data_IF_305657859058
#
_entry.id   IF_305657859058
#
_cell.length_a   1.000
_cell.length_b   1.000
_cell.length_c   1.000
_cell.angle_alpha   90.00
_cell.angle_beta   90.00
_cell.angle_gamma   90.00
#
_symmetry.space_group_name_H-M   'P 1'
#
loop_
_entity.id
_entity.type
_entity.pdbx_description
1 polymer ?
#
# COMPACT_ATOMS: atom_id res chain seq x y z
N UNK A 1 -9.07 58.62 11.46
CA UNK A 1 -7.58 57.94 10.85
C UNK A 1 -7.07 56.49 11.01
N UNK A 2 -7.35 56.37 12.38
CA UNK A 2 -6.72 54.69 12.80
C UNK A 2 -7.09 54.07 12.19
N UNK A 3 -8.53 53.84 11.80
CA UNK A 3 -9.42 53.04 11.44
C UNK A 3 -9.48 52.85 9.98
N UNK A 4 -9.04 53.94 9.54
CA UNK A 4 -8.83 53.88 7.76
C UNK A 4 -7.82 53.24 7.18
N UNK A 5 -6.33 53.62 8.05
CA UNK A 5 -5.25 52.77 7.99
C UNK A 5 -5.24 51.31 7.64
N UNK A 6 -6.14 51.03 8.99
CA UNK A 6 -5.94 49.29 9.41
C UNK A 6 -6.96 48.54 7.87
N UNK A 7 -8.40 49.34 7.10
CA UNK A 7 -8.74 48.68 6.03
C UNK A 7 -8.16 49.17 4.85
N UNK A 8 -6.99 50.06 4.86
CA UNK A 8 -6.05 49.97 3.76
C UNK A 8 -4.96 49.39 3.60
N UNK A 9 -4.51 48.98 4.80
CA UNK A 9 -3.41 47.78 4.66
C UNK A 9 -4.14 46.43 4.57
N UNK A 10 -5.35 46.11 5.24
CA UNK A 10 -5.91 45.11 4.88
C UNK A 10 -6.34 44.51 3.69
N UNK A 11 -6.27 45.50 2.95
CA UNK A 11 -7.00 45.44 1.41
C UNK A 11 -5.64 45.37 0.71
N UNK A 12 -4.25 45.98 0.91
CA UNK A 12 -3.40 46.19 0.21
C UNK A 12 -3.23 44.13 0.62
N UNK A 13 -2.74 43.64 1.67
CA UNK A 13 -2.49 42.25 2.06
C UNK A 13 -3.17 41.52 1.11
N UNK A 14 -4.50 41.84 1.02
CA UNK A 14 -5.58 40.85 0.40
C UNK A 14 -4.93 41.35 -1.23
N UNK A 15 -4.90 42.18 -2.04
CA UNK A 15 -4.46 42.65 -3.16
C UNK A 15 -2.86 41.98 -3.43
N UNK A 16 -1.61 41.86 -2.20
CA UNK A 16 -1.04 41.26 -2.82
C UNK A 16 -0.94 39.75 -3.04
N UNK A 17 -2.03 39.26 -2.22
CA UNK A 17 -2.34 37.33 -2.22
C UNK A 17 -2.88 37.14 -3.51
N UNK A 18 -3.51 38.25 -4.14
CA UNK A 18 -4.45 38.06 -5.75
C UNK A 18 -3.43 38.09 -6.52
N UNK A 19 -2.24 38.50 -6.68
CA UNK A 19 -1.01 38.81 -7.65
C UNK A 19 -0.61 37.44 -7.24
N UNK A 20 -0.26 36.21 -6.69
CA UNK A 20 0.22 35.04 -6.25
C UNK A 20 -0.23 34.32 -7.22
N UNK A 21 -1.65 34.23 -7.25
CA UNK A 21 -2.51 32.89 -8.00
C UNK A 21 -2.95 33.66 -9.11
N UNK A 22 -1.72 34.08 -10.15
CA UNK A 22 -2.56 34.55 -11.35
C UNK A 22 -1.31 35.14 -12.13
N UNK A 23 -0.43 34.78 -12.31
CA UNK A 23 0.89 34.72 -13.22
C UNK A 23 0.21 33.69 -14.71
N UNK A 24 0.57 34.98 -15.84
CA UNK A 24 -0.02 34.70 -17.14
C UNK A 24 0.37 33.22 -17.51
N UNK A 25 -0.83 32.74 -18.07
CA UNK A 25 -0.72 31.48 -19.07
C UNK A 25 0.57 31.50 -20.03
N UNK A 26 1.04 32.35 -20.54
CA UNK A 26 2.26 33.00 -21.37
C UNK A 26 3.81 32.22 -20.79
N UNK A 27 3.70 32.68 -19.34
CA UNK A 27 4.61 32.65 -18.46
C UNK A 27 5.23 31.30 -18.50
N UNK A 28 4.03 30.32 -17.97
CA UNK A 28 4.18 29.16 -17.85
C UNK A 28 4.21 28.38 -18.56
N UNK A 29 4.47 28.81 -19.49
CA UNK A 29 4.21 28.07 -21.21
C UNK A 29 5.96 28.83 -21.91
N UNK A 30 6.62 28.96 -21.23
CA UNK A 30 7.71 30.03 -21.84
C UNK A 30 8.97 28.92 -22.27
N UNK A 31 9.25 28.86 -23.35
CA UNK A 31 10.40 28.24 -23.77
C UNK A 31 11.74 28.57 -23.76
N UNK A 32 12.02 29.62 -22.42
CA UNK A 32 13.00 30.29 -22.04
C UNK A 32 13.84 29.89 -20.30
N UNK A 33 13.96 28.93 -20.55
CA UNK A 33 14.58 28.34 -19.35
C UNK A 33 14.45 29.34 -17.62
N UNK A 34 14.90 30.10 -18.12
CA UNK A 34 14.84 31.31 -16.61
C UNK A 34 13.97 31.87 -16.86
N UNK A 35 12.63 31.75 -17.77
CA UNK A 35 11.40 32.89 -17.46
C UNK A 35 10.70 31.66 -16.89
N UNK A 36 11.02 30.35 -17.40
CA UNK A 36 10.12 29.31 -16.97
C UNK A 36 9.86 29.01 -15.20
N UNK A 37 11.25 29.15 -14.80
CA UNK A 37 11.86 28.41 -13.26
C UNK A 37 11.48 29.94 -12.52
N UNK A 38 11.41 31.06 -13.04
CA UNK A 38 10.89 32.38 -12.73
C UNK A 38 9.43 32.21 -12.13
N UNK A 39 8.26 31.62 -12.99
CA UNK A 39 7.03 31.49 -13.04
C UNK A 39 7.03 30.43 -12.42
N UNK A 40 7.93 29.53 -12.36
CA UNK A 40 7.53 27.75 -11.95
C UNK A 40 7.87 27.66 -10.40
N UNK A 41 8.78 28.51 -10.13
CA UNK A 41 9.33 27.99 -8.60
C UNK A 41 8.91 27.70 -7.30
N UNK A 42 9.32 26.56 -6.95
CA UNK A 42 8.47 26.13 -5.94
C UNK A 42 9.10 24.82 -5.31
N UNK A 43 7.76 24.34 -4.87
CA UNK A 43 7.62 22.48 -4.57
C UNK A 43 6.45 22.44 -4.90
N UNK A 44 6.69 21.07 -5.60
CA UNK A 44 5.71 20.34 -6.25
C UNK A 44 5.42 19.20 -6.05
N UNK A 45 4.42 18.30 -5.99
CA UNK A 45 4.21 17.00 -5.26
C UNK A 45 3.47 16.24 -6.51
N UNK A 46 3.90 15.16 -6.63
CA UNK A 46 3.02 14.13 -7.38
C UNK A 46 1.83 13.54 -7.11
N UNK A 47 1.06 13.66 -7.94
CA UNK A 47 -0.75 13.47 -8.35
C UNK A 47 -0.80 14.59 -7.34
N UNK A 48 -0.49 15.61 -7.00
CA UNK A 48 -1.01 16.61 -5.87
C UNK A 48 -1.15 15.86 -4.12
N UNK A 49 -0.11 14.75 -4.30
CA UNK A 49 -0.26 14.30 -2.79
C UNK A 49 0.68 14.79 -2.12
N UNK A 50 0.85 15.33 -0.97
CA UNK A 50 1.54 15.93 -0.59
C UNK A 50 2.78 14.93 0.01
N UNK A 51 2.37 13.05 0.69
CA UNK A 51 3.03 12.25 0.41
C UNK A 51 3.64 11.40 -0.12
N UNK A 52 3.76 11.67 -1.50
CA UNK A 52 4.18 11.36 -2.42
C UNK A 52 5.54 12.11 -2.85
N UNK A 53 6.33 11.67 -4.01
CA UNK A 53 7.49 12.12 -4.70
C UNK A 53 7.49 14.11 -4.90
N UNK A 54 8.49 15.14 -4.45
CA UNK A 54 8.44 15.70 -4.41
C UNK A 54 9.35 17.03 -5.51
N UNK A 55 9.14 17.59 -5.70
CA UNK A 55 10.60 18.09 -6.91
C UNK A 55 10.41 19.67 -6.69
N UNK A 56 11.18 20.02 -6.36
CA UNK A 56 11.43 21.48 -5.92
C UNK A 56 12.21 22.02 -6.65
N UNK A 57 11.67 23.48 -7.80
CA UNK A 57 12.26 24.22 -8.84
C UNK A 57 12.89 25.43 -8.40
N UNK A 58 14.05 25.77 -8.09
CA UNK A 58 14.69 27.44 -7.95
C UNK A 58 14.43 28.02 -9.14
N UNK A 59 14.46 29.74 -8.20
CA UNK A 59 13.84 30.76 -9.47
C UNK A 59 15.35 30.71 -10.01
N UNK A 60 16.74 30.24 -10.03
CA UNK A 60 17.70 29.99 -10.65
C UNK A 60 17.60 29.01 -11.74
N UNK A 61 16.87 28.29 -11.84
CA UNK A 61 16.75 27.17 -13.04
C UNK A 61 17.24 26.01 -12.71
N UNK A 62 18.15 25.58 -11.29
CA UNK A 62 18.18 24.70 -10.90
C UNK A 62 16.98 23.64 -9.99
N UNK A 63 17.04 22.35 -10.11
CA UNK A 63 16.22 21.16 -9.22
C UNK A 63 16.10 20.32 -8.58
N UNK A 64 15.78 19.84 -7.48
CA UNK A 64 16.00 18.62 -6.87
C UNK A 64 14.50 17.91 -6.78
N UNK A 65 14.83 16.39 -6.64
CA UNK A 65 13.31 15.73 -7.00
C UNK A 65 13.99 14.54 -5.79
N UNK A 66 12.87 14.14 -4.71
CA UNK A 66 12.85 13.19 -3.97
C UNK A 66 11.84 12.24 -3.79
N UNK A 67 12.27 11.03 -3.63
CA UNK A 67 11.26 10.26 -3.70
C UNK A 67 10.83 9.60 -1.97
N UNK A 68 11.43 10.37 -1.61
CA UNK A 68 11.25 10.03 0.43
C UNK A 68 11.50 11.56 0.45
N UNK A 69 11.29 11.97 2.04
CA UNK A 69 11.22 13.18 2.52
C UNK A 69 12.65 13.38 2.68
N UNK A 70 13.49 12.70 2.59
CA UNK A 70 14.93 13.27 3.43
C UNK A 70 15.93 13.36 1.98
N UNK A 71 16.10 12.34 1.07
CA UNK A 71 17.16 12.06 0.10
C UNK A 71 16.62 12.75 -1.23
N UNK A 72 18.13 13.39 -1.72
CA UNK A 72 17.70 13.87 -3.18
C UNK A 72 17.95 12.42 -4.47
N UNK A 73 17.28 11.99 -4.88
CA UNK A 73 17.10 10.94 -5.95
C UNK A 73 17.50 11.57 -7.01
N UNK A 74 17.04 13.16 -7.17
CA UNK A 74 17.79 13.59 -8.13
C UNK A 74 18.13 15.04 -8.29
N UNK A 75 18.83 15.70 -9.12
CA UNK A 75 18.86 17.15 -9.26
C UNK A 75 20.07 17.71 -10.45
N UNK A 76 19.12 18.45 -10.65
CA UNK A 76 20.11 19.07 -11.94
C UNK A 76 19.32 20.89 -12.55
N UNK A 77 20.01 20.94 -14.02
CA UNK A 77 18.87 22.56 -14.61
C UNK A 77 18.24 22.24 -15.51
N UNK A 78 17.30 23.28 -15.49
CA UNK A 78 16.54 23.10 -16.38
C UNK A 78 16.87 23.80 -18.00
N UNK A 79 17.11 23.25 -18.86
CA UNK A 79 17.46 23.81 -20.24
C UNK A 79 16.00 23.55 -21.54
N UNK A 80 16.58 24.47 -22.74
CA UNK A 80 15.89 23.85 -23.72
C UNK A 80 16.62 23.14 -25.00
N UNK A 81 15.81 22.11 -25.26
CA UNK A 81 16.32 21.63 -26.52
C UNK A 81 15.93 22.46 -27.82
N UNK A 82 16.50 22.62 -28.17
CA UNK A 82 15.90 23.30 -29.30
C UNK A 82 15.84 22.63 -30.58
N UNK A 83 16.45 21.14 -30.54
CA UNK A 83 16.03 20.04 -32.16
C UNK A 83 14.34 19.70 -31.35
N UNK A 84 14.02 19.82 -30.17
CA UNK A 84 12.49 18.88 -30.13
C UNK A 84 12.01 20.23 -29.36
N UNK A 85 12.27 21.23 -29.20
CA UNK A 85 11.91 22.69 -29.02
C UNK A 85 10.60 22.26 -27.44
N UNK A 86 11.39 21.82 -26.73
CA UNK A 86 10.99 21.27 -25.41
C UNK A 86 12.17 21.74 -24.24
N UNK A 87 11.10 22.06 -23.19
CA UNK A 87 11.77 22.32 -22.17
C UNK A 87 12.23 20.88 -21.29
N UNK A 88 13.87 20.67 -20.89
CA UNK A 88 14.30 19.55 -20.18
C UNK A 88 14.93 19.44 -18.98
N UNK A 89 14.14 19.05 -18.07
CA UNK A 89 15.26 18.75 -16.81
C UNK A 89 16.74 17.77 -16.47
N UNK A 90 17.49 18.42 -16.74
CA UNK A 90 18.57 17.22 -17.01
C UNK A 90 19.23 16.92 -15.81
N UNK A 91 19.68 15.90 -15.55
CA UNK A 91 20.59 15.53 -14.51
C UNK A 91 21.38 15.36 -14.56
N UNK A 92 22.35 16.75 -13.50
CA UNK A 92 23.62 17.36 -14.13
C UNK A 92 24.30 15.85 -13.37
N UNK A 93 24.49 15.15 -12.33
CA UNK A 93 25.34 13.59 -12.32
C UNK A 93 25.08 12.64 -13.66
N UNK A 94 23.67 12.58 -13.99
CA UNK A 94 23.51 10.80 -14.42
C UNK A 94 23.90 11.58 -16.53
N UNK A 95 23.77 12.66 -16.53
CA UNK A 95 22.85 13.34 -17.72
C UNK A 95 21.49 12.43 -18.52
N UNK A 96 20.82 12.38 -17.85
CA UNK A 96 19.72 12.01 -17.96
C UNK A 96 18.45 13.10 -18.21
N UNK A 97 18.07 13.07 -18.83
CA UNK A 97 16.78 14.60 -19.74
C UNK A 97 15.31 13.86 -18.88
N UNK A 98 14.91 14.35 -18.39
CA UNK A 98 13.26 14.15 -18.17
C UNK A 98 12.47 15.58 -18.94
N UNK A 99 11.54 15.08 -19.64
CA UNK A 99 11.18 15.66 -20.63
C UNK A 99 9.93 17.33 -19.92
N UNK A 100 9.92 18.04 -19.91
CA UNK A 100 9.07 18.61 -18.60
C UNK A 100 8.04 19.46 -19.86
N UNK A 101 6.56 19.60 -19.71
CA UNK A 101 5.96 20.12 -20.43
C UNK A 101 4.42 20.79 -19.22
N UNK A 102 4.33 21.63 -19.68
CA UNK A 102 2.92 22.52 -18.49
C UNK A 102 2.26 21.80 -19.32
N UNK A 103 0.78 21.59 -18.17
CA UNK A 103 -0.47 21.22 -19.17
C UNK A 103 -1.57 22.19 -18.90
N UNK A 104 -2.42 22.33 -19.32
CA UNK A 104 -3.65 23.61 -19.36
C UNK A 104 -4.38 23.71 -17.97
N UNK A 105 -4.28 22.67 -17.97
CA UNK A 105 -4.85 22.72 -15.52
C UNK A 105 -4.07 22.83 -14.67
N UNK A 106 -2.78 23.03 -14.82
CA UNK A 106 -1.58 23.86 -14.28
C UNK A 106 -0.80 22.98 -13.57
N UNK A 107 -1.08 21.04 -14.32
CA UNK A 107 -0.11 20.40 -14.21
C UNK A 107 1.50 20.54 -14.64
N UNK A 108 2.49 19.76 -14.03
CA UNK A 108 3.84 19.91 -14.70
C UNK A 108 3.90 18.37 -14.62
N UNK A 109 4.32 17.91 -16.09
CA UNK A 109 4.74 16.78 -16.07
C UNK A 109 6.46 16.40 -15.59
N UNK A 110 6.52 15.96 -15.26
CA UNK A 110 7.50 15.56 -14.71
C UNK A 110 7.90 13.29 -14.81
N UNK A 111 8.79 13.27 -15.14
CA UNK A 111 9.08 11.99 -15.31
C UNK A 111 7.71 11.01 -15.33
N UNK A 112 6.95 11.24 -16.43
CA UNK A 112 6.07 10.56 -16.94
C UNK A 112 5.07 10.89 -16.19
N UNK A 113 4.98 11.87 -14.95
CA UNK A 113 4.45 11.81 -13.71
C UNK A 113 3.58 13.51 -13.41
N UNK A 114 2.07 13.43 -13.17
CA UNK A 114 1.83 14.45 -13.59
C UNK A 114 2.50 15.41 -11.64
N UNK A 115 2.97 16.65 -11.68
CA UNK A 115 3.08 17.05 -10.75
C UNK A 115 1.98 18.40 -10.54
N UNK A 116 1.84 18.99 -8.76
CA UNK A 116 1.15 20.04 -9.30
C UNK A 116 1.78 20.61 -7.81
N UNK A 117 1.64 22.46 -7.97
CA UNK A 117 2.26 22.77 -6.56
C UNK A 117 1.97 22.70 -5.33
N UNK A 118 2.85 23.04 -4.34
CA UNK A 118 2.18 22.58 -3.24
C UNK A 118 0.49 23.44 -2.66
N UNK A 119 0.49 24.44 -2.96
CA UNK A 119 -0.69 25.56 -2.52
C UNK A 119 -1.56 24.92 -2.96
N UNK A 120 -1.52 23.72 -4.55
CA UNK A 120 -2.51 23.21 -4.83
C UNK A 120 -2.76 21.58 -4.60
N UNK A 121 -1.85 20.95 -4.04
CA UNK A 121 -1.94 19.90 -3.15
C UNK A 121 -2.57 19.25 -1.85
N UNK A 122 -2.44 18.42 -1.67
CA UNK A 122 -3.14 17.79 -0.35
C UNK A 122 -2.68 16.99 -0.01
N UNK A 123 -3.29 16.69 1.79
CA UNK A 123 -2.64 15.65 2.78
C UNK A 123 -3.77 14.87 2.66
N UNK A 124 -3.76 13.70 3.18
CA UNK A 124 -5.08 12.99 3.67
C UNK A 124 -5.98 12.40 2.41
N UNK A 125 -5.11 11.74 2.09
CA UNK A 125 -5.84 10.59 0.81
C UNK A 125 -6.11 9.39 1.28
N UNK A 126 -5.42 9.16 2.49
CA UNK A 126 -5.84 7.89 3.76
C UNK A 126 -7.63 8.45 4.10
N UNK A 127 -8.30 9.61 4.18
CA UNK A 127 -9.49 9.65 4.56
C UNK A 127 -10.37 9.31 3.56
N UNK A 128 -9.95 9.37 1.96
CA UNK A 128 -11.13 8.71 1.19
C UNK A 128 -10.42 7.25 0.48
N UNK A 129 -9.73 6.55 1.07
CA UNK A 129 -9.52 4.83 1.04
C UNK A 129 -10.44 4.16 1.56
N UNK A 130 -11.48 3.20 0.85
CA UNK A 130 -12.23 2.07 1.04
C UNK A 130 -13.26 2.49 -0.71
N UNK A 131 -14.33 1.56 -0.42
CA UNK A 131 -15.07 1.50 -1.26
C UNK A 131 -16.01 2.26 -1.48
N UNK A 132 -16.58 3.25 -2.61
CA UNK A 132 -17.57 4.12 -3.08
C UNK A 132 -18.08 3.47 -3.71
N UNK A 133 -19.58 3.30 -3.64
CA UNK A 133 -21.12 2.48 -4.14
C UNK A 133 -21.47 3.32 -4.71
N UNK A 134 -22.33 3.41 -5.95
CA UNK A 134 -22.84 4.10 -6.43
C UNK A 134 -24.49 4.27 -5.93
N UNK A 135 -24.70 5.66 -5.66
CA UNK A 135 -25.89 5.64 -4.92
C UNK A 135 -26.03 4.99 -2.98
N UNK A 136 -24.42 4.61 -2.74
CA UNK A 136 -24.59 3.76 -1.75
C UNK A 136 -24.80 2.14 -1.93
N UNK A 137 -25.24 1.73 -2.58
CA UNK A 137 -25.42 0.54 -3.18
C UNK A 137 -24.80 -0.65 -3.40
N UNK A 138 -24.44 -1.50 -2.87
CA UNK A 138 -23.40 -2.27 -2.44
C UNK A 138 -23.55 -3.33 -3.56
N UNK A 139 -25.04 -3.64 -3.77
CA UNK A 139 -25.62 -4.39 -6.01
C UNK A 139 -24.67 -3.47 -6.46
N UNK A 140 -24.38 -2.55 -6.81
CA UNK A 140 -23.92 -1.76 -8.22
C UNK A 140 -22.95 -1.31 -8.35
N UNK A 141 -22.12 -0.63 -9.26
CA UNK A 141 -21.17 -0.14 -9.58
C UNK A 141 -20.08 1.02 -8.46
N UNK A 142 -18.99 0.32 -8.13
CA UNK A 142 -18.72 1.10 -7.36
C UNK A 142 -16.83 1.30 -7.61
N UNK A 143 -16.20 2.35 -6.98
CA UNK A 143 -15.13 2.67 -7.33
C UNK A 143 -14.03 2.10 -5.81
N UNK A 144 -13.05 1.66 -5.61
CA UNK A 144 -12.26 1.78 -4.56
C UNK A 144 -11.31 2.33 -4.71
N UNK A 145 -10.77 3.38 -3.83
CA UNK A 145 -9.20 3.71 -3.36
C UNK A 145 -8.53 3.22 -2.64
N UNK A 146 -7.12 2.64 -2.67
CA UNK A 146 -6.57 2.33 -2.19
C UNK A 146 -4.82 2.83 -2.78
N UNK A 147 -3.85 2.32 -1.92
CA UNK A 147 -2.41 2.39 -1.97
C UNK A 147 -2.19 0.93 -3.01
N UNK A 148 -1.69 0.31 -3.88
CA UNK A 148 -1.71 -0.78 -4.54
C UNK A 148 0.04 -1.55 -3.87
N UNK A 149 1.08 -0.83 -4.34
CA UNK A 149 2.51 -1.20 -3.72
C UNK A 149 3.22 0.31 -4.27
N UNK A 150 4.25 0.83 -3.03
CA UNK A 150 5.29 2.00 -3.46
C UNK A 150 4.38 3.30 -3.48
N UNK A 151 4.02 3.75 -2.05
CA UNK A 151 3.05 4.90 -2.05
C UNK A 151 1.96 5.58 -2.95
N UNK A 152 2.16 5.07 -4.11
CA UNK A 152 0.64 5.56 -5.27
C UNK A 152 -0.84 5.64 -4.41
N UNK A 153 -1.49 6.72 -4.74
CA UNK A 153 -2.66 6.48 -4.46
C UNK A 153 -3.75 5.76 -6.05
N UNK A 154 -3.78 4.94 -5.79
CA UNK A 154 -4.64 4.36 -6.90
C UNK A 154 -6.29 4.40 -6.87
N UNK A 155 -6.67 4.23 -8.24
CA UNK A 155 -8.40 3.87 -8.14
C UNK A 155 -8.63 2.74 -9.04
N UNK A 156 -9.63 1.41 -8.81
CA UNK A 156 -10.02 0.64 -9.15
C UNK A 156 -11.85 0.84 -9.50
N UNK A 157 -12.04 0.39 -10.61
CA UNK A 157 -13.45 0.31 -10.87
C UNK A 157 -14.19 -0.85 -11.10
N UNK A 158 -15.10 -1.07 -10.41
CA UNK A 158 -15.45 -2.21 -10.38
C UNK A 158 -17.14 -2.71 -10.74
N UNK A 159 -17.73 -3.38 -11.59
CA UNK A 159 -19.37 -3.43 -11.65
C UNK A 159 -19.34 -4.89 -11.13
N UNK A 160 -20.54 -5.20 -10.78
CA UNK A 160 -21.36 -5.89 -10.20
C UNK A 160 -21.69 -6.81 -11.02
N UNK A 161 -22.07 -8.43 -11.07
CA UNK A 161 -22.69 -9.19 -12.09
C UNK A 161 -23.59 -9.52 -11.27
N UNK A 162 -24.46 -9.97 -11.49
CA UNK A 162 -25.86 -11.02 -11.50
C UNK A 162 -25.35 -11.97 -10.28
N UNK A 163 -26.46 -12.97 -10.16
CA UNK A 163 -27.02 -13.60 -8.75
C UNK A 163 -26.04 -14.67 -8.13
N UNK A 164 -24.94 -14.46 -8.88
CA UNK A 164 -23.85 -15.10 -8.45
C UNK A 164 -22.75 -14.45 -7.88
N UNK A 165 -22.81 -13.16 -7.41
CA UNK A 165 -22.60 -11.97 -6.48
C UNK A 165 -21.06 -11.43 -6.59
N UNK A 166 -20.04 -11.91 -8.10
CA UNK A 166 -19.24 -11.60 -8.16
C UNK A 166 -18.66 -10.37 -8.60
N UNK A 167 -18.10 -9.53 -8.62
CA UNK A 167 -17.46 -8.17 -9.23
C UNK A 167 -17.05 -7.87 -10.14
N UNK A 168 -16.64 -7.84 -11.29
CA UNK A 168 -15.79 -7.59 -12.25
C UNK A 168 -14.90 -6.27 -12.13
N UNK A 169 -13.55 -6.25 -12.08
CA UNK A 169 -12.82 -4.96 -12.54
C UNK A 169 -12.91 -4.67 -14.04
N UNK A 170 -12.69 -3.25 -14.24
CA UNK A 170 -12.97 -3.55 -15.48
C UNK A 170 -12.26 -2.00 -15.76
N UNK A 171 -11.53 -1.49 -14.74
CA UNK A 171 -10.71 -0.61 -14.90
C UNK A 171 -9.58 -0.23 -13.79
N UNK A 172 -8.36 0.44 -14.09
CA UNK A 172 -7.82 0.92 -12.98
C UNK A 172 -6.75 1.96 -12.97
N UNK A 173 -6.13 3.03 -12.64
CA UNK A 173 -4.87 3.84 -12.64
C UNK A 173 -4.87 4.70 -11.36
N UNK A 174 -4.00 5.85 -11.56
CA UNK A 174 -3.58 6.57 -10.51
C UNK A 174 -4.52 7.86 -10.08
N UNK A 175 -4.85 7.87 -9.43
CA UNK A 175 -5.54 8.95 -8.61
C UNK A 175 -4.92 10.56 -8.42
N UNK A 176 -5.57 11.24 -8.88
CA UNK A 176 -5.05 12.76 -8.99
C UNK A 176 -5.57 13.81 -8.41
N UNK A 177 -4.62 14.76 -7.45
CA UNK A 177 -5.50 15.58 -6.92
C UNK A 177 -5.49 17.04 -7.45
N UNK A 178 -6.20 17.52 -8.47
CA UNK A 178 -5.97 18.69 -8.77
C UNK A 178 -6.97 20.21 -7.75
N UNK A 179 -6.05 20.71 -6.83
CA UNK A 179 -6.75 21.63 -6.44
C UNK A 179 -6.80 23.03 -6.63
N UNK A 180 -6.92 23.17 -7.77
CA UNK A 180 -7.09 24.51 -8.78
C UNK A 180 -9.09 24.17 -9.49
N UNK A 181 -9.14 23.17 -9.58
CA UNK A 181 -10.50 22.57 -9.60
C UNK A 181 -10.94 22.20 -8.46
N UNK A 182 -10.77 21.71 -7.56
CA UNK A 182 -10.73 21.07 -6.38
C UNK A 182 -11.58 19.76 -6.56
N UNK A 183 -10.83 18.92 -7.25
CA UNK A 183 -11.40 17.20 -7.25
C UNK A 183 -10.66 16.67 -7.74
N UNK A 184 -10.80 15.16 -7.34
CA UNK A 184 -10.30 14.43 -8.15
C UNK A 184 -10.49 13.82 -9.37
N UNK A 185 -9.28 13.22 -9.89
CA UNK A 185 -9.44 12.83 -11.58
C UNK A 185 -8.70 11.21 -11.61
N UNK A 186 -9.75 10.46 -11.89
CA UNK A 186 -9.34 8.99 -11.91
C UNK A 186 -8.21 9.00 -13.41
N UNK A 187 -7.27 8.77 -13.19
CA UNK A 187 -6.12 9.30 -14.86
C UNK A 187 -6.37 7.35 -15.13
N UNK A 188 -6.03 7.34 -16.31
CA UNK A 188 -5.96 5.72 -16.88
C UNK A 188 -4.89 5.91 -18.05
N UNK A 189 -4.12 6.41 -17.31
CA UNK A 189 -2.35 6.56 -18.42
C UNK A 189 -2.57 5.29 -19.32
N UNK A 190 -2.01 5.41 -20.56
CA UNK A 190 -2.42 6.86 -21.40
C UNK A 190 -3.74 7.46 -22.05
N UNK A 191 -4.77 6.46 -21.65
CA UNK A 191 -6.08 6.48 -21.87
C UNK A 191 -6.51 8.25 -21.34
N UNK A 192 -7.52 9.05 -21.62
CA UNK A 192 -7.95 10.10 -21.19
C UNK A 192 -8.73 9.86 -20.19
N UNK A 193 -8.19 10.70 -18.98
CA UNK A 193 -9.00 10.92 -18.23
C UNK A 193 -10.68 9.92 -17.61
N UNK A 194 -10.15 8.82 -16.88
CA UNK A 194 -11.56 8.17 -16.80
C UNK A 194 -12.75 8.91 -16.08
N UNK A 195 -12.26 9.59 -15.11
CA UNK A 195 -13.31 10.36 -14.17
C UNK A 195 -12.67 11.27 -13.48
N UNK A 196 -14.09 12.54 -13.42
CA UNK A 196 -13.72 13.44 -12.32
C UNK A 196 -14.61 13.34 -11.72
N UNK A 197 -14.03 13.46 -10.19
CA UNK A 197 -14.87 13.37 -8.84
C UNK A 197 -15.09 14.73 -8.16
N UNK A 198 -15.96 15.33 -8.02
CA UNK A 198 -16.35 16.82 -7.32
C UNK A 198 -16.55 15.94 -5.33
N UNK A 199 -15.59 16.59 -4.76
CA UNK A 199 -15.75 15.76 -3.27
C UNK A 199 -17.04 16.79 -2.92
N UNK A 200 -18.27 16.43 -2.62
CA UNK A 200 -19.26 17.09 -1.73
C UNK A 200 -19.44 16.96 -0.73
N UNK A 201 -18.62 16.06 0.15
CA UNK A 201 -18.85 15.47 1.39
C UNK A 201 -17.81 14.63 1.95
N UNK A 202 -17.39 14.19 2.82
CA UNK A 202 -16.58 13.38 3.33
C UNK A 202 -16.41 11.94 3.54
N UNK A 203 -18.19 11.83 2.82
CA UNK A 203 -18.23 10.39 2.67
C UNK A 203 -19.00 10.33 1.19
N UNK A 204 -19.01 11.12 0.20
CA UNK A 204 -19.97 11.47 -1.01
C UNK A 204 -18.75 12.35 -2.58
N UNK A 205 -18.79 11.14 -3.32
CA UNK A 205 -17.47 11.70 -4.26
C UNK A 205 -18.95 11.48 -5.68
N UNK A 206 -19.00 12.60 -6.14
CA UNK A 206 -19.95 12.95 -7.38
C UNK A 206 -19.18 13.31 -8.61
N UNK A 207 -19.60 11.68 -9.62
CA UNK A 207 -19.35 12.47 -11.32
C UNK A 207 -20.36 12.23 -11.88
N UNK A 208 -20.52 13.41 -13.26
CA UNK A 208 -20.99 13.05 -14.47
C UNK A 208 -23.03 12.86 -13.62
N UNK A 209 -22.89 13.71 -12.44
CA UNK A 209 -24.58 13.66 -12.04
C UNK A 209 -25.04 12.33 -11.35
N UNK A 210 -23.93 11.43 -11.08
CA UNK A 210 -23.96 10.01 -10.18
C UNK A 210 -23.73 10.26 -8.72
N UNK A 211 -23.71 10.38 -7.99
CA UNK A 211 -22.78 10.19 -6.42
C UNK A 211 -22.59 8.95 -5.78
N UNK A 212 -21.24 8.58 -5.59
CA UNK A 212 -20.67 7.53 -5.02
C UNK A 212 -20.29 7.66 -3.76
N UNK A 213 -21.04 6.80 -2.75
CA UNK A 213 -21.05 6.76 -1.10
C UNK A 213 -19.83 5.57 -0.39
N UNK A 214 -19.23 6.41 0.13
CA UNK A 214 -17.80 5.81 0.49
C UNK A 214 -18.80 4.89 2.04
N UNK A 215 -18.65 3.33 1.52
CA UNK A 215 -19.07 2.82 2.64
C UNK A 215 -17.72 2.08 2.97
N UNK A 216 -17.41 2.39 4.55
CA UNK A 216 -16.01 1.74 5.09
C UNK A 216 -16.78 0.15 5.65
N UNK A 217 -15.83 -0.61 5.70
CA UNK A 217 -15.87 -1.90 6.06
C UNK A 217 -16.83 -2.40 7.86
N UNK A 218 -16.14 -1.01 8.40
CA UNK A 218 -16.65 -1.07 9.49
C UNK A 218 -18.13 -0.70 10.04
N UNK A 219 -18.76 -0.66 8.98
CA UNK A 219 -20.68 0.07 8.23
C UNK A 219 -21.25 -1.29 8.19
N UNK A 220 -20.64 -2.04 8.17
CA UNK A 220 -21.24 -3.48 7.45
C UNK A 220 -21.94 -4.18 8.65
N UNK A 221 -21.91 -3.97 10.15
CA UNK A 221 -22.65 -4.75 10.87
C UNK A 221 -23.30 -3.98 11.75
N UNK A 222 -23.95 -3.24 11.35
CA UNK A 222 -24.67 -1.82 12.24
C UNK A 222 -26.44 -1.87 11.58
N UNK A 223 -26.91 -2.97 12.06
CA UNK A 223 -28.58 -3.05 11.64
C UNK A 223 -28.89 -3.42 10.16
N UNK A 224 -29.81 -4.38 10.25
CA UNK A 224 -31.08 -4.73 9.90
C UNK A 224 -31.62 -5.95 9.56
N UNK A 225 -31.20 -7.06 10.72
CA UNK A 225 -31.40 -8.03 11.15
C UNK A 225 -32.62 -8.18 12.22
N UNK A 226 -33.56 -7.94 11.96
CA UNK A 226 -34.50 -8.28 13.34
C UNK A 226 -34.86 -9.61 13.08
N UNK A 227 -34.02 -10.29 13.71
CA UNK A 227 -34.51 -11.67 14.09
C UNK A 227 -34.76 -11.88 15.32
N UNK A 228 -35.56 -11.95 16.07
CA UNK A 228 -36.68 -12.20 17.38
C UNK A 228 -35.80 -13.46 17.81
N UNK A 229 -35.14 -13.49 18.94
CA UNK A 229 -35.16 -14.70 20.07
C UNK A 229 -33.56 -15.20 20.51
N UNK A 230 -33.10 -14.90 21.09
CA UNK A 230 -32.71 -15.92 22.16
C UNK A 230 -31.22 -17.00 21.58
N UNK A 231 -29.82 -16.06 21.24
CA UNK A 231 -29.02 -16.78 21.55
C UNK A 231 -28.06 -16.17 22.34
N UNK A 232 -27.84 -16.17 23.49
CA UNK A 232 -26.53 -16.33 24.85
C UNK A 232 -25.38 -15.82 23.65
N UNK A 233 -24.58 -14.59 24.01
CA UNK A 233 -23.30 -14.41 23.49
C UNK A 233 -22.25 -15.07 24.18
N UNK A 234 -22.00 -15.91 23.26
CA UNK A 234 -20.29 -17.34 24.00
C UNK A 234 -19.53 -16.74 22.37
N UNK A 235 -18.89 -15.63 22.57
CA UNK A 235 -18.03 -15.65 21.34
C UNK A 235 -17.48 -16.89 20.74
N UNK A 236 -17.23 -17.46 19.96
CA UNK A 236 -15.93 -18.22 19.17
C UNK A 236 -14.93 -17.70 18.47
N UNK A 237 -14.00 -17.76 18.92
CA UNK A 237 -13.03 -17.38 18.14
C UNK A 237 -11.98 -18.67 17.44
N UNK A 238 -12.57 -18.56 15.78
CA UNK A 238 -12.40 -19.62 15.06
C UNK A 238 -10.71 -19.73 15.30
N UNK A 239 -9.86 -20.29 15.51
CA UNK A 239 -8.66 -20.47 14.66
C UNK A 239 -8.29 -21.59 13.93
N UNK A 240 -7.41 -20.52 13.04
CA UNK A 240 -7.58 -21.60 11.79
C UNK A 240 -5.93 -22.05 11.14
N UNK A 241 -5.59 -22.75 10.85
CA UNK A 241 -3.97 -23.31 10.76
C UNK A 241 -4.28 -23.80 8.90
N UNK A 242 -2.90 -22.21 8.53
CA UNK A 242 -2.46 -22.80 7.09
C UNK A 242 -1.46 -23.46 6.57
N UNK A 243 -2.02 -24.14 5.50
CA UNK A 243 -0.69 -24.73 4.26
C UNK A 243 -0.79 -24.34 3.12
N UNK A 244 0.65 -23.43 2.63
CA UNK A 244 0.82 -23.32 1.15
C UNK A 244 1.76 -24.34 0.65
N UNK A 245 0.93 -24.83 -0.75
CA UNK A 245 1.09 -25.83 -1.90
C UNK A 245 2.94 -25.24 -1.68
N UNK A 246 3.53 -26.12 -1.94
CA UNK A 246 5.14 -25.90 -1.68
C UNK A 246 5.82 -25.16 -0.86
N UNK A 247 5.21 -24.62 0.22
CA UNK A 247 5.61 -23.90 0.69
C UNK A 247 5.75 -22.07 -0.44
N UNK A 248 5.54 -22.27 -1.35
CA UNK A 248 5.09 -21.08 -1.87
C UNK A 248 3.94 -20.06 -1.70
N UNK A 249 4.03 -18.70 -0.92
CA UNK A 249 2.86 -18.06 -1.32
C UNK A 249 1.83 -17.17 -1.77
N UNK A 250 2.72 -17.15 -3.04
CA UNK A 250 1.90 -16.81 -4.34
C UNK A 250 1.27 -17.99 -5.36
N UNK A 251 1.03 -19.52 -4.14
CA UNK A 251 0.43 -20.61 -4.85
C UNK A 251 -1.03 -20.56 -3.99
N UNK A 252 -1.64 -22.39 -4.05
CA UNK A 252 -2.59 -22.81 -3.14
C UNK A 252 -2.48 -22.20 -1.78
N UNK A 253 -2.89 -22.20 -1.37
CA UNK A 253 -3.51 -21.93 0.49
C UNK A 253 -4.30 -23.06 1.24
N UNK A 254 -4.23 -23.47 1.67
CA UNK A 254 -5.29 -24.63 2.53
C UNK A 254 -5.41 -24.02 4.15
N UNK A 255 -6.53 -23.81 4.54
CA UNK A 255 -6.54 -22.97 5.69
C UNK A 255 -7.58 -24.62 6.51
N UNK A 256 -7.36 -24.93 7.86
CA UNK A 256 -8.11 -25.79 8.27
C UNK A 256 -8.71 -24.91 9.76
N UNK A 257 -10.30 -24.42 10.15
CA UNK A 257 -10.72 -24.31 10.99
C UNK A 257 -10.67 -25.32 12.07
N UNK A 258 -9.95 -25.04 13.10
CA UNK A 258 -10.38 -26.11 13.89
C UNK A 258 -11.63 -26.41 14.82
N UNK A 259 -12.13 -25.38 15.01
CA UNK A 259 -13.24 -24.99 16.03
C UNK A 259 -14.71 -26.28 15.39
N UNK A 260 -14.99 -25.70 13.77
CA UNK A 260 -15.82 -26.06 13.31
C UNK A 260 -15.53 -27.59 12.16
N UNK A 261 -14.20 -27.76 12.31
CA UNK A 261 -14.14 -28.77 11.52
C UNK A 261 -13.96 -28.37 9.56
N UNK A 262 -14.24 -27.00 10.07
CA UNK A 262 -14.40 -26.66 8.26
C UNK A 262 -12.94 -26.26 7.68
N UNK A 263 -12.57 -26.24 6.45
CA UNK A 263 -11.74 -25.62 5.84
C UNK A 263 -12.11 -24.80 4.51
N UNK A 264 -11.11 -23.98 4.05
CA UNK A 264 -10.89 -23.18 2.97
C UNK A 264 -9.56 -23.64 1.87
N UNK A 265 -9.41 -23.52 0.69
CA UNK A 265 -8.61 -23.44 0.10
C UNK A 265 -8.80 -22.26 -0.91
N UNK A 266 -7.86 -21.71 -0.88
CA UNK A 266 -7.52 -20.61 -2.04
C UNK A 266 -6.40 -20.34 -2.89
N UNK A 267 -6.70 -20.38 -4.17
CA UNK A 267 -5.43 -19.82 -5.19
C UNK A 267 -5.23 -18.32 -5.80
N UNK A 268 -4.21 -17.82 -6.52
CA UNK A 268 -4.12 -17.10 -6.69
C UNK A 268 -5.45 -16.48 -8.45
N UNK A 269 -5.33 -17.80 -8.83
CA UNK A 269 -5.90 -18.10 -10.20
C UNK A 269 -7.43 -18.30 -9.92
N UNK A 270 -7.89 -18.52 -8.91
CA UNK A 270 -9.47 -19.30 -8.42
C UNK A 270 -9.80 -18.30 -8.50
N UNK A 271 -11.23 -18.49 -8.99
CA UNK A 271 -11.94 -17.32 -8.73
C UNK A 271 -13.09 -17.15 -7.39
N UNK A 272 -12.92 -18.03 -6.93
CA UNK A 272 -13.69 -18.40 -5.49
C UNK A 272 -12.40 -19.36 -4.46
N UNK A 273 -12.54 -19.49 -2.97
CA UNK A 273 -12.14 -20.44 -2.42
C UNK A 273 -13.41 -21.77 -2.42
N UNK A 274 -12.27 -22.90 -2.07
CA UNK A 274 -12.60 -24.03 -2.07
C UNK A 274 -13.24 -24.05 -0.37
N UNK A 275 -14.95 -23.89 -0.07
CA UNK A 275 -14.96 -23.95 0.68
C UNK A 275 -15.45 -25.63 1.53
N UNK A 276 -15.19 -26.38 2.56
CA UNK A 276 -15.75 -28.14 2.71
C UNK A 276 -15.32 -28.09 4.29
N UNK A 277 -15.75 -29.54 4.56
CA UNK A 277 -15.21 -30.01 6.11
C UNK A 277 -14.43 -30.73 6.30
N UNK A 278 -13.42 -30.96 7.19
CA UNK A 278 -12.47 -31.97 7.29
C UNK A 278 -12.65 -32.77 8.28
N UNK A 279 -11.83 -33.97 8.52
CA UNK A 279 -12.02 -34.92 8.94
C UNK A 279 -10.21 -35.13 9.61
N UNK A 280 -9.76 -35.71 10.56
CA UNK A 280 -7.88 -36.38 11.11
C UNK A 280 -8.84 -37.47 11.12
N UNK A 281 -8.02 -38.84 10.75
CA UNK A 281 -7.88 -40.30 10.97
C UNK A 281 -6.26 -40.78 11.27
N UNK A 282 -5.48 -40.79 12.40
CA UNK A 282 -4.48 -41.10 12.63
C UNK A 282 -3.76 -39.95 11.71
N UNK A 283 -2.92 -40.34 10.87
CA UNK A 283 -1.92 -39.38 9.54
C UNK A 283 -2.90 -39.26 8.57
N UNK A 284 -4.29 -39.13 8.60
CA UNK A 284 -4.72 -38.72 7.23
C UNK A 284 -5.71 -37.26 7.78
N UNK A 285 -5.47 -36.39 6.87
CA UNK A 285 -6.30 -35.59 6.86
C UNK A 285 -7.53 -35.73 5.61
N UNK A 286 -8.60 -35.90 5.44
CA UNK A 286 -9.78 -36.01 4.87
C UNK A 286 -10.19 -34.64 4.86
N UNK A 287 -9.76 -34.07 3.56
CA UNK A 287 -11.54 -32.89 3.03
C UNK A 287 -12.43 -33.16 2.42
N UNK A 288 -13.71 -33.13 2.70
CA UNK A 288 -14.75 -32.61 2.26
C UNK A 288 -15.43 -32.13 1.44
N UNK A 289 -15.92 -31.69 -0.48
CA UNK A 289 -16.77 -30.75 -0.92
C UNK A 289 -17.28 -31.57 -1.56
N UNK A 290 -18.80 -31.12 -1.56
CA UNK A 290 -19.92 -31.70 -1.79
C UNK A 290 -20.15 -33.29 -1.46
N UNK A 291 -20.19 -33.79 -2.34
CA UNK A 291 -20.03 -35.49 -2.66
C UNK A 291 -18.51 -36.05 -2.79
N UNK A 292 -17.63 -35.43 -2.80
CA UNK A 292 -16.20 -35.48 -3.12
C UNK A 292 -15.20 -35.61 -1.84
N UNK A 293 -14.25 -36.57 -2.29
CA UNK A 293 -13.13 -36.59 -0.72
C UNK A 293 -11.80 -36.37 -1.49
N UNK A 294 -11.03 -35.82 -0.61
CA UNK A 294 -9.44 -35.73 -1.32
C UNK A 294 -9.14 -35.76 0.54
N UNK A 295 -7.77 -36.79 0.06
CA UNK A 295 -6.71 -37.28 1.14
C UNK A 295 -5.51 -37.01 1.11
N UNK A 296 -4.80 -36.26 2.29
CA UNK A 296 -3.89 -35.66 2.81
C UNK A 296 -2.92 -36.65 4.10
N UNK A 297 -1.98 -36.71 3.71
CA UNK A 297 -0.69 -37.65 4.39
C UNK A 297 -0.40 -36.68 5.18
N UNK A 298 -0.23 -36.95 6.87
CA UNK A 298 0.41 -35.58 7.60
C UNK A 298 2.00 -36.28 7.54
N UNK A 299 2.98 -35.21 7.11
CA UNK A 299 4.17 -35.26 7.42
C UNK A 299 4.85 -34.77 8.70
N UNK A 300 6.20 -34.74 9.03
CA UNK A 300 6.96 -33.98 9.52
C UNK A 300 6.61 -33.63 10.94
N UNK A 301 5.90 -34.21 11.62
CA UNK A 301 5.32 -33.85 12.87
C UNK A 301 4.24 -32.83 13.03
N UNK A 302 3.47 -33.16 11.92
CA UNK A 302 1.96 -32.23 11.55
C UNK A 302 2.34 -30.64 10.79
N UNK A 303 4.05 -30.69 10.29
CA UNK A 303 3.94 -29.36 9.24
C UNK A 303 3.69 -29.08 8.23
N UNK A 304 3.44 -30.89 7.53
CA UNK A 304 3.31 -30.99 6.06
C UNK A 304 2.20 -31.92 5.80
N UNK A 305 1.29 -31.55 4.75
CA UNK A 305 0.52 -32.77 4.21
C UNK A 305 0.62 -32.79 2.84
N UNK A 306 0.86 -34.03 2.04
CA UNK A 306 0.91 -34.32 1.04
C UNK A 306 -0.22 -35.07 0.96
N UNK A 307 -0.63 -34.54 -0.48
CA UNK A 307 -1.88 -34.89 -1.09
C UNK A 307 -1.79 -36.61 -1.93
N UNK A 308 -2.71 -37.03 -2.60
CA UNK A 308 -2.71 -38.04 -3.36
C UNK A 308 -1.96 -37.83 -4.30
N UNK A 309 -1.60 -36.88 -5.09
CA UNK A 309 -0.96 -36.15 -6.63
C UNK A 309 0.67 -36.19 -6.22
N UNK A 310 0.99 -36.29 -4.72
CA UNK A 310 2.37 -36.09 -4.14
C UNK A 310 2.78 -34.44 -3.66
N UNK A 311 2.06 -33.67 -4.04
CA UNK A 311 2.23 -32.38 -3.53
C UNK A 311 1.92 -31.98 -2.26
N UNK A 312 2.66 -30.99 -1.46
CA UNK A 312 2.97 -31.28 -0.20
C UNK A 312 2.54 -29.94 0.30
N UNK A 313 1.67 -29.50 1.19
CA UNK A 313 1.49 -28.39 1.67
C UNK A 313 2.03 -27.95 3.32
N UNK A 314 2.87 -26.86 3.32
CA UNK A 314 3.55 -26.72 4.30
C UNK A 314 3.42 -25.78 5.55
N UNK A 315 2.91 -26.20 6.37
CA UNK A 315 2.59 -25.32 7.73
C UNK A 315 3.00 -23.90 8.08
N UNK A 316 2.47 -22.91 8.26
CA UNK A 316 3.08 -21.37 8.46
C UNK A 316 2.31 -21.04 9.89
N UNK A 317 1.73 -21.63 10.49
CA UNK A 317 1.13 -21.13 11.80
C UNK A 317 -0.25 -21.03 11.93
N UNK A 318 -0.58 -20.47 13.51
CA UNK A 318 -2.09 -20.33 13.45
C UNK A 318 -2.37 -19.02 13.20
N UNK A 319 -3.57 -18.53 12.78
CA UNK A 319 -3.77 -17.10 12.31
C UNK A 319 -5.10 -16.44 13.64
N UNK A 320 -4.86 -15.78 14.30
CA UNK A 320 -6.10 -14.89 15.43
C UNK A 320 -7.04 -13.96 14.74
N UNK A 321 -8.29 -14.07 14.64
CA UNK A 321 -8.83 -12.85 13.44
C UNK A 321 -9.19 -12.02 14.55
N UNK A 322 -8.65 -11.23 15.53
CA UNK A 322 -8.66 -9.99 16.47
C UNK A 322 -7.49 -9.61 17.65
N UNK A 323 -6.64 -8.41 17.70
CA UNK A 323 -7.04 -8.04 18.70
C UNK A 323 -6.47 -6.61 18.90
N UNK A 324 -7.22 -5.78 19.27
CA UNK A 324 -7.08 -4.12 19.82
C UNK A 324 -5.78 -4.91 20.82
N UNK A 325 -5.18 -4.12 21.79
CA UNK A 325 -3.85 -4.25 22.18
C UNK A 325 -4.53 -4.41 23.58
N UNK A 326 -4.86 -5.70 24.21
CA UNK A 326 -4.83 -5.97 25.78
C UNK A 326 -3.57 -6.60 26.13
N UNK A 327 -3.12 -5.90 27.20
CA UNK A 327 -1.98 -6.60 27.70
C UNK A 327 -1.87 -7.47 28.49
N UNK A 328 -2.08 -8.89 28.24
CA UNK A 328 -1.78 -10.07 29.46
C UNK A 328 -0.98 -11.04 28.89
N UNK A 329 -0.14 -11.73 28.02
CA UNK A 329 0.36 -12.76 27.56
C UNK A 329 1.80 -12.08 26.75
N UNK A 330 2.60 -12.05 27.61
CA UNK A 330 4.16 -11.80 27.08
C UNK A 330 4.38 -13.14 26.04
N UNK A 331 4.15 -13.41 24.58
CA UNK A 331 4.27 -14.05 23.51
C UNK A 331 5.61 -12.97 23.08
N UNK A 332 6.72 -13.50 23.56
CA UNK A 332 8.32 -12.95 22.98
C UNK A 332 8.17 -12.65 21.36
N UNK A 333 7.62 -12.07 21.22
CA UNK A 333 7.64 -11.31 19.70
C UNK A 333 8.94 -10.77 19.35
N UNK A 334 9.17 -10.93 17.47
CA UNK A 334 10.10 -10.49 17.56
C UNK A 334 9.46 -8.97 16.81
N UNK A 335 9.87 -7.56 16.81
CA UNK A 335 10.36 -6.47 16.42
C UNK A 335 9.93 -6.54 14.90
N UNK A 336 8.67 -6.56 14.58
CA UNK A 336 8.85 -6.65 12.71
C UNK A 336 8.66 -5.13 11.97
N UNK A 337 9.53 -5.69 10.81
CA UNK A 337 9.93 -3.71 10.29
C UNK A 337 10.79 -3.25 10.89
N UNK A 338 12.13 -4.14 11.48
CA UNK A 338 13.11 -3.44 12.33
C UNK A 338 14.03 -4.31 11.66
N UNK A 339 15.77 -3.26 11.75
CA UNK A 339 17.12 -4.34 11.29
C UNK A 339 17.39 -4.79 12.90
N UNK A 340 18.43 -6.08 12.59
CA UNK A 340 18.77 -6.21 13.79
C UNK A 340 20.01 -7.00 13.42
N UNK A 341 21.13 -5.82 13.92
CA UNK A 341 22.57 -5.58 13.39
C UNK A 341 23.26 -7.05 14.49
N UNK A 342 24.04 -7.88 14.15
CA UNK A 342 25.22 -8.64 14.63
C UNK A 342 25.96 -7.24 15.58
N UNK A 343 25.97 -7.77 16.86
CA UNK A 343 26.50 -6.80 17.97
C UNK A 343 26.32 -5.24 17.96
N UNK A 344 25.20 -5.28 17.19
CA UNK A 344 24.72 -3.71 17.00
C UNK A 344 25.48 -3.04 15.98
N UNK A 345 26.04 -3.51 15.09
CA UNK A 345 26.85 -3.07 14.81
C UNK A 345 26.57 -2.81 13.02
N UNK A 346 26.05 -1.17 12.63
CA UNK A 346 25.47 -1.22 11.85
C UNK A 346 26.21 -1.23 9.90
N UNK A 347 28.02 -1.42 10.10
CA UNK A 347 28.41 -1.98 9.03
C UNK A 347 28.86 -3.84 8.82
N UNK A 348 27.95 -4.85 10.09
CA UNK A 348 28.15 -5.92 10.26
C UNK A 348 26.91 -6.86 9.58
N UNK A 349 26.91 -7.41 9.93
CA UNK A 349 25.83 -8.84 9.51
C UNK A 349 24.58 -8.56 10.00
N UNK A 350 23.34 -8.01 8.91
CA UNK A 350 22.25 -7.77 9.64
C UNK A 350 21.06 -8.38 9.11
N UNK A 351 20.33 -8.44 9.80
CA UNK A 351 18.11 -9.27 9.90
C UNK A 351 17.25 -8.43 9.74
N UNK A 352 16.51 -8.08 8.68
CA UNK A 352 15.51 -7.13 8.87
C UNK A 352 14.17 -8.22 8.57
N UNK A 353 13.03 -7.92 9.46
CA UNK A 353 12.20 -9.12 8.89
C UNK A 353 11.08 -7.91 8.61
N UNK A 354 10.01 -8.49 7.36
CA UNK A 354 9.16 -8.27 7.01
C UNK A 354 7.54 -8.55 7.45
N UNK A 355 6.85 -7.97 8.10
CA UNK A 355 5.86 -8.58 8.83
C UNK A 355 4.82 -9.07 8.28
N UNK A 356 4.31 -8.73 6.98
CA UNK A 356 3.88 -8.44 6.07
C UNK A 356 3.40 -10.16 4.93
N UNK A 357 4.78 -10.80 4.95
CA UNK A 357 4.91 -11.93 4.34
C UNK A 357 5.85 -12.57 4.93
N UNK A 358 6.35 -12.64 5.79
CA UNK A 358 7.49 -13.68 6.94
C UNK A 358 8.44 -13.34 6.52
N UNK A 359 8.67 -12.77 5.41
CA UNK A 359 10.14 -12.56 4.96
C UNK A 359 11.67 -12.52 5.85
N UNK A 360 12.45 -12.78 5.98
CA UNK A 360 13.40 -11.92 6.39
C UNK A 360 15.52 -11.72 5.07
N UNK A 361 15.69 -10.30 5.14
CA UNK A 361 16.41 -10.36 4.67
C UNK A 361 18.05 -10.52 5.43
N UNK A 362 18.88 -11.57 4.73
CA UNK A 362 20.11 -10.90 5.30
C UNK A 362 21.20 -10.75 4.80
N UNK A 363 21.70 -9.23 5.23
CA UNK A 363 22.62 -8.31 4.49
C UNK A 363 23.71 -8.91 5.04
N UNK A 364 25.23 -9.61 4.07
CA UNK A 364 25.90 -9.74 4.65
C UNK A 364 27.44 -8.81 3.85
N UNK A 365 28.07 -7.96 4.70
CA UNK A 365 29.02 -6.74 4.21
C UNK A 365 29.97 -7.20 3.01
N UNK A 366 29.75 -6.86 2.15
CA UNK A 366 30.37 -7.29 0.98
C UNK A 366 29.80 -8.72 0.00
N UNK A 367 28.42 -9.14 0.26
CA UNK A 367 27.60 -9.92 -0.10
C UNK A 367 26.23 -9.00 -0.97
N UNK A 368 25.85 -9.80 -1.94
CA UNK A 368 24.18 -9.50 -2.19
C UNK A 368 23.41 -10.15 -1.03
N UNK A 369 22.28 -9.12 -1.26
CA UNK A 369 21.54 -9.35 0.35
C UNK A 369 20.53 -11.00 -0.25
N UNK A 370 20.49 -11.53 0.74
CA UNK A 370 20.23 -13.30 0.74
C UNK A 370 18.56 -12.84 1.54
N UNK A 371 17.68 -13.06 0.59
CA UNK A 371 16.14 -13.41 1.17
C UNK A 371 15.78 -14.55 1.74
N UNK A 372 15.18 -14.65 2.53
CA UNK A 372 14.73 -16.09 3.47
C UNK A 372 13.42 -15.94 4.17
N UNK A 373 12.61 -16.56 4.58
CA UNK A 373 11.68 -16.71 5.28
C UNK A 373 11.94 -17.25 6.91
N UNK A 374 10.95 -16.58 7.70
CA UNK A 374 11.48 -16.91 8.97
C UNK A 374 9.92 -17.35 9.73
N UNK A 375 9.96 -18.12 11.16
CA UNK A 375 8.69 -18.51 11.44
C UNK A 375 9.19 -18.48 13.25
N UNK A 376 8.41 -17.92 14.22
CA UNK A 376 8.81 -18.15 15.01
C UNK A 376 7.82 -18.90 15.99
N UNK A 377 8.41 -19.88 17.04
CA UNK A 377 7.73 -20.20 17.84
C UNK A 377 8.30 -20.29 19.11
N UNK A 378 7.47 -19.53 20.14
CA UNK A 378 7.43 -19.23 21.57
C UNK A 378 8.97 -18.12 21.34
N UNK A 379 9.65 -18.57 22.48
CA UNK A 379 10.83 -17.65 22.35
C UNK A 379 12.07 -18.40 21.05
N UNK A 380 11.51 -19.02 19.96
CA UNK A 380 12.44 -19.60 19.09
C UNK A 380 12.47 -18.91 17.66
N UNK A 381 13.36 -18.10 16.76
CA UNK A 381 13.38 -17.67 16.11
C UNK A 381 13.65 -18.60 14.79
N UNK A 382 13.26 -18.99 14.16
CA UNK A 382 13.72 -20.11 12.68
C UNK A 382 13.55 -19.24 11.34
N UNK A 383 14.83 -18.77 10.76
CA UNK A 383 15.49 -18.17 9.05
C UNK A 383 15.44 -19.39 8.66
N UNK A 384 15.01 -19.66 7.17
CA UNK A 384 15.05 -20.40 6.35
C UNK A 384 15.50 -19.84 5.10
N UNK A 385 16.97 -20.21 4.77
CA UNK A 385 17.29 -19.39 3.56
C UNK A 385 17.74 -20.81 2.42
N UNK A 386 16.91 -20.98 1.33
CA UNK A 386 17.19 -22.52 0.98
C UNK A 386 16.35 -23.66 1.19
N UNK A 387 17.89 -24.47 1.40
CA UNK A 387 17.65 -25.44 2.32
C UNK A 387 18.70 -25.39 3.36
N UNK A 388 18.87 -24.24 4.13
CA UNK A 388 19.25 -24.32 5.04
C UNK A 388 18.03 -23.55 6.05
N UNK A 389 18.56 -23.81 7.31
CA UNK A 389 18.27 -23.53 8.38
C UNK A 389 18.44 -22.64 9.63
N UNK A 390 18.68 -21.78 10.38
CA UNK A 390 19.22 -20.48 11.55
C UNK A 390 18.09 -20.48 12.77
N UNK A 391 18.53 -20.80 13.34
CA UNK A 391 17.99 -20.92 14.77
C UNK A 391 17.96 -19.63 15.78
N UNK A 392 17.88 -18.55 16.19
CA UNK A 392 17.88 -17.73 16.75
C UNK A 392 16.91 -17.78 18.28
N UNK A 393 17.47 -17.62 19.44
CA UNK A 393 16.60 -17.18 21.13
C UNK A 393 16.07 -16.14 20.94
N UNK A 394 15.11 -15.27 21.03
CA UNK A 394 14.40 -13.97 21.31
C UNK A 394 14.60 -13.59 22.77
N UNK A 395 14.77 -12.54 23.47
CA UNK A 395 14.98 -11.69 24.20
C UNK A 395 13.14 -11.82 24.64
N UNK A 396 12.87 -11.36 26.25
CA UNK A 396 11.77 -11.29 26.78
C UNK A 396 10.74 -9.75 26.10
N UNK A 397 12.12 -9.10 25.83
CA UNK A 397 11.27 -7.51 24.97
C UNK A 397 11.39 -7.46 23.36
N UNK A 398 11.93 -8.81 22.68
CA UNK A 398 12.33 -8.62 21.06
C UNK A 398 12.83 -8.10 20.68
N UNK A 399 14.09 -7.37 21.77
CA UNK A 399 14.96 -6.22 21.36
C UNK A 399 16.49 -7.01 20.98
N UNK A 400 16.58 -8.48 21.03
CA UNK A 400 17.85 -9.21 21.12
C UNK A 400 17.51 -10.20 20.63
N UNK A 401 18.10 -10.98 19.66
CA UNK A 401 18.05 -12.40 19.42
C UNK A 401 19.37 -12.59 19.43
N UNK A 402 19.64 -14.12 19.78
CA UNK A 402 20.91 -14.58 20.20
C UNK A 402 21.11 -15.92 19.24
N UNK A 403 21.80 -15.92 17.94
CA UNK A 403 21.85 -17.50 17.24
C UNK A 403 22.78 -19.11 17.95
N UNK A 404 22.62 -20.16 17.16
CA UNK A 404 22.55 -21.18 17.97
C UNK A 404 24.55 -20.89 18.49
N UNK A 405 25.46 -20.06 17.95
CA UNK A 405 26.80 -20.18 18.29
C UNK A 405 26.78 -18.69 19.75
N UNK A 406 25.79 -17.92 19.88
CA UNK A 406 25.73 -17.06 20.95
C UNK A 406 26.25 -15.95 20.23
N UNK A 407 26.27 -15.55 19.13
CA UNK A 407 26.59 -14.35 18.50
C UNK A 407 24.65 -13.37 19.14
N UNK A 408 25.44 -12.31 19.20
CA UNK A 408 24.23 -11.31 19.71
C UNK A 408 23.54 -10.41 18.32
N UNK A 409 22.27 -10.43 18.26
CA UNK A 409 21.81 -9.77 16.66
C UNK A 409 21.12 -8.09 17.94
N UNK A 410 21.07 -7.06 17.58
CA UNK A 410 20.31 -5.96 18.69
C UNK A 410 19.44 -5.17 17.61
N UNK A 411 18.52 -4.88 17.95
CA UNK A 411 17.38 -4.01 17.24
C UNK A 411 17.93 -2.78 17.61
N UNK A 412 17.54 -2.59 16.43
CA UNK A 412 17.76 -0.72 15.99
C UNK A 412 16.41 -0.35 16.25
N UNK A 413 15.90 0.67 17.17
CA UNK A 413 15.26 1.11 17.35
C UNK A 413 15.19 2.92 17.35
#
# INVERSE_FOLDING_TARGET
MKKMKRILIGILILCLMVFAAGCSKEANASNDPAKFAEANSGTWYRYGNTQEDKLIIYDDGTWEHYEDSETISAEGIIEYDKEDKKLDFVNVTERIYFPCFMYDDGALEFNFSRYFPEENSMDGFDEYFGSWYLDGDTSKEYLTINTFVESNVRWLYSVPLDETGQSVEQRSGELIWNGIKNVFIADDYPDEDFAVFTIKDTGVLSSNGKDYILVKYDDYYEDDFETEDDYDNDDLQVMGVNFYLNGDHESEVLCLYLEDNTFSITAPDWPDDILGTYSVDDNIVTLTVGENEFYYEVKDNSTKLVDEYGNEYVYIGEYDFETEADSSSQETDIIGGAFYYLNGDWESESLYFFTIDNTVDLDIPGQDTIEGAYSVSGNILTVTVGETEFYYEISEDGTKLVDEYGDEYLCDI
#
